data_IF_099336338946
#
_entry.id   IF_099336338946
#
_cell.length_a   1.000
_cell.length_b   1.000
_cell.length_c   1.000
_cell.angle_alpha   90.00
_cell.angle_beta   90.00
_cell.angle_gamma   90.00
#
_symmetry.space_group_name_H-M   'P 1'
#
loop_
_entity.id
_entity.type
_entity.pdbx_description
1 polymer ?
#
# COMPACT_ATOMS: atom_id res chain seq x y z
N UNK A 1 9.55 -23.42 28.30
CA UNK A 1 9.56 -23.61 27.01
C UNK A 1 10.14 -24.71 26.20
N UNK A 2 8.52 -25.28 25.98
CA UNK A 2 8.76 -26.16 25.53
C UNK A 2 8.83 -26.41 23.85
N UNK A 3 9.25 -27.48 23.51
CA UNK A 3 9.01 -27.56 21.81
C UNK A 3 7.69 -28.93 21.64
N UNK A 4 6.69 -28.38 20.46
CA UNK A 4 5.79 -29.15 20.54
C UNK A 4 5.85 -29.15 18.44
N UNK A 5 5.62 -30.39 18.19
CA UNK A 5 5.72 -30.77 16.29
C UNK A 5 4.35 -31.15 16.39
N UNK A 6 3.85 -30.87 15.35
CA UNK A 6 2.64 -31.87 14.61
C UNK A 6 3.13 -32.94 14.45
N UNK A 7 2.08 -33.89 15.03
CA UNK A 7 2.01 -35.33 14.97
C UNK A 7 0.86 -35.67 13.71
N UNK A 8 -0.32 -35.52 14.18
CA UNK A 8 -1.20 -35.85 13.65
C UNK A 8 -2.09 -34.61 13.06
N UNK A 9 -3.10 -35.09 11.89
CA UNK A 9 -4.06 -34.21 11.26
C UNK A 9 -5.33 -33.57 12.93
N UNK A 10 -5.49 -32.34 12.85
CA UNK A 10 -6.73 -32.56 13.80
C UNK A 10 -6.26 -30.74 14.54
N UNK A 11 -6.07 -30.49 15.94
CA UNK A 11 -7.36 -29.75 16.59
C UNK A 11 -5.50 -28.95 17.15
N UNK A 12 -5.76 -27.48 17.46
CA UNK A 12 -4.61 -26.74 17.90
C UNK A 12 -4.82 -27.30 19.60
N UNK A 13 -5.62 -27.35 19.96
CA UNK A 13 -6.05 -27.65 21.38
C UNK A 13 -6.47 -28.54 21.67
N UNK A 14 -6.05 -29.74 21.06
CA UNK A 14 -5.88 -31.30 21.24
C UNK A 14 -4.70 -31.97 21.22
N UNK A 15 -4.25 -32.21 22.59
CA UNK A 15 -2.44 -33.15 23.21
C UNK A 15 -2.80 -34.19 22.01
N UNK A 16 -3.37 -34.65 21.59
CA UNK A 16 -3.59 -35.69 20.51
C UNK A 16 -2.77 -35.25 18.95
N UNK A 17 -2.74 -33.88 18.76
CA UNK A 17 -1.91 -33.41 17.72
C UNK A 17 -0.80 -33.25 17.67
N UNK A 18 -0.18 -33.41 19.47
CA UNK A 18 0.98 -32.80 19.44
C UNK A 18 2.06 -33.90 19.90
N UNK A 19 3.45 -33.91 19.94
CA UNK A 19 4.18 -34.52 20.20
C UNK A 19 5.49 -33.64 20.40
N UNK A 20 6.19 -34.36 21.80
CA UNK A 20 7.51 -33.37 22.18
C UNK A 20 8.81 -33.89 21.30
N UNK A 21 9.03 -34.64 20.18
CA UNK A 21 10.12 -34.64 19.29
C UNK A 21 9.60 -34.26 18.53
N UNK A 22 10.38 -34.37 17.31
CA UNK A 22 10.02 -34.65 15.96
C UNK A 22 9.92 -35.67 15.66
N UNK A 23 8.54 -36.07 14.85
CA UNK A 23 8.26 -37.81 14.23
C UNK A 23 8.09 -38.58 15.53
N UNK A 24 7.93 -38.03 16.76
CA UNK A 24 7.41 -38.48 18.10
C UNK A 24 6.16 -39.42 17.60
N UNK A 25 5.75 -39.91 19.36
CA UNK A 25 4.51 -40.22 19.14
C UNK A 25 3.76 -39.04 19.59
N UNK A 26 2.09 -39.00 19.48
CA UNK A 26 1.24 -37.96 20.14
C UNK A 26 1.19 -37.96 21.24
N UNK A 27 0.39 -37.18 22.35
CA UNK A 27 -0.29 -37.06 23.30
C UNK A 27 0.66 -36.11 24.29
N UNK A 28 1.73 -35.24 23.69
CA UNK A 28 2.42 -33.74 24.34
C UNK A 28 0.97 -32.48 24.40
N UNK A 29 1.23 -32.02 25.52
CA UNK A 29 0.45 -31.01 25.54
C UNK A 29 0.43 -30.08 24.39
N UNK A 30 -1.18 -29.71 24.18
CA UNK A 30 -0.69 -28.57 23.03
C UNK A 30 -0.02 -27.15 23.41
N UNK A 31 0.71 -26.40 22.54
CA UNK A 31 1.90 -25.08 22.68
C UNK A 31 0.46 -24.34 22.89
N UNK A 32 1.29 -23.55 23.91
CA UNK A 32 0.71 -22.41 24.99
C UNK A 32 1.93 -21.09 24.40
N UNK A 33 1.42 -19.93 24.85
CA UNK A 33 1.91 -18.89 24.77
C UNK A 33 3.95 -19.05 24.74
N UNK A 34 4.07 -19.74 25.81
CA UNK A 34 5.18 -19.85 26.15
C UNK A 34 6.21 -20.91 25.24
N UNK A 35 5.34 -21.49 24.40
CA UNK A 35 5.60 -22.69 23.60
C UNK A 35 6.43 -22.76 22.25
N UNK A 36 7.52 -23.13 21.68
CA UNK A 36 7.29 -22.98 20.16
C UNK A 36 6.77 -24.42 19.56
N UNK A 37 5.55 -23.71 18.37
CA UNK A 37 5.22 -24.83 17.49
C UNK A 37 6.11 -24.69 16.29
N UNK A 38 6.19 -26.68 16.00
CA UNK A 38 6.93 -26.65 14.34
C UNK A 38 5.98 -26.95 13.39
N UNK A 39 5.85 -27.25 12.63
CA UNK A 39 5.64 -27.63 11.74
C UNK A 39 6.58 -28.59 10.52
N UNK A 40 6.72 -28.95 10.41
CA UNK A 40 8.35 -30.31 9.76
C UNK A 40 8.05 -30.76 8.90
N UNK A 41 8.52 -31.51 8.19
CA UNK A 41 8.42 -32.21 7.05
C UNK A 41 7.74 -33.79 7.76
N UNK A 42 7.85 -33.92 8.72
CA UNK A 42 6.88 -34.60 9.09
C UNK A 42 5.28 -34.49 9.49
N UNK A 43 5.07 -33.56 9.03
CA UNK A 43 3.74 -32.46 9.37
C UNK A 43 3.13 -32.83 7.84
N UNK A 44 3.68 -33.47 6.82
CA UNK A 44 3.25 -33.09 4.98
C UNK A 44 2.06 -33.93 5.41
N UNK A 45 1.17 -33.10 4.69
CA UNK A 45 -0.44 -33.92 4.17
C UNK A 45 -0.87 -34.11 5.71
N UNK A 46 -0.68 -33.25 6.97
CA UNK A 46 -1.36 -32.81 7.90
C UNK A 46 -2.11 -31.61 8.03
N UNK A 47 -3.46 -31.43 8.42
CA UNK A 47 -3.66 -29.98 8.69
C UNK A 47 -4.04 -30.02 9.92
N UNK A 48 -3.11 -28.84 10.41
CA UNK A 48 -3.75 -28.01 11.87
C UNK A 48 -4.71 -27.61 11.76
N UNK A 49 -5.70 -27.54 12.91
CA UNK A 49 -6.99 -26.28 12.21
C UNK A 49 -6.79 -26.03 13.63
N UNK A 50 -6.60 -24.60 14.29
CA UNK A 50 -6.32 -23.66 15.06
C UNK A 50 -7.88 -23.28 15.29
N UNK A 51 -8.27 -24.58 16.38
CA UNK A 51 -10.09 -24.44 16.81
C UNK A 51 -10.60 -23.57 17.91
N UNK A 52 -9.63 -22.94 18.86
CA UNK A 52 -9.59 -22.26 19.81
C UNK A 52 -9.35 -20.76 19.56
N UNK A 53 -10.24 -19.59 19.59
CA UNK A 53 -10.11 -18.33 19.16
C UNK A 53 -8.77 -18.20 20.70
N UNK A 54 -7.76 -17.66 19.84
CA UNK A 54 -6.94 -17.24 20.99
C UNK A 54 -6.15 -18.34 21.20
N UNK A 55 -5.64 -19.48 20.82
CA UNK A 55 -4.75 -20.23 20.64
C UNK A 55 -3.41 -19.84 20.27
N UNK A 56 -1.94 -20.46 21.10
CA UNK A 56 -0.96 -19.76 21.24
C UNK A 56 -0.14 -20.22 21.30
N UNK A 57 1.10 -19.39 20.44
CA UNK A 57 2.76 -20.04 20.53
C UNK A 57 3.45 -18.87 21.10
N UNK A 58 5.00 -19.26 21.67
CA UNK A 58 5.91 -18.53 21.37
C UNK A 58 6.47 -17.76 20.40
N UNK A 59 6.68 -19.27 19.28
CA UNK A 59 6.89 -19.11 17.95
C UNK A 59 6.57 -20.09 17.12
N UNK A 60 6.25 -19.73 15.72
CA UNK A 60 5.28 -20.38 14.77
C UNK A 60 7.04 -20.69 13.64
N UNK A 61 7.22 -22.00 13.93
CA UNK A 61 8.30 -22.31 12.74
C UNK A 61 8.17 -23.69 11.83
N UNK A 62 8.20 -23.37 10.54
CA UNK A 62 7.34 -24.55 9.61
C UNK A 62 8.80 -24.68 8.72
N UNK A 63 9.19 -25.56 9.00
CA UNK A 63 10.19 -25.75 8.58
C UNK A 63 10.51 -27.54 7.80
N UNK A 64 11.32 -26.90 6.40
CA UNK A 64 10.81 -28.47 5.52
C UNK A 64 9.17 -29.10 5.41
N UNK A 65 8.42 -28.57 5.54
CA UNK A 65 7.26 -28.78 4.91
C UNK A 65 6.62 -28.14 3.93
N UNK A 66 6.37 -29.00 3.24
CA UNK A 66 5.57 -28.94 1.61
C UNK A 66 4.53 -28.79 1.64
N UNK A 67 3.65 -29.92 2.24
CA UNK A 67 2.19 -30.29 1.72
C UNK A 67 1.30 -29.71 3.05
N UNK A 68 2.07 -29.25 4.10
CA UNK A 68 0.74 -29.17 5.47
C UNK A 68 -0.01 -28.17 5.36
N UNK A 69 -1.18 -28.22 5.79
CA UNK A 69 -1.74 -27.26 5.86
C UNK A 69 -2.33 -26.80 7.12
N UNK A 70 -2.18 -25.24 7.45
CA UNK A 70 -2.44 -24.42 9.10
C UNK A 70 -3.48 -23.57 8.60
N UNK A 71 -4.83 -24.13 9.05
CA UNK A 71 -6.04 -23.96 8.88
C UNK A 71 -6.78 -22.91 10.26
N UNK A 72 -6.99 -21.86 9.48
CA UNK A 72 -7.62 -20.92 10.39
C UNK A 72 -9.31 -20.42 10.34
N UNK A 73 -10.21 -21.05 11.06
CA UNK A 73 -11.52 -21.17 10.84
C UNK A 73 -12.16 -19.28 11.19
N UNK A 74 -13.60 -19.07 10.78
CA UNK A 74 -13.87 -17.84 11.05
C UNK A 74 -13.94 -17.56 12.21
N UNK A 75 -13.63 -16.29 12.79
CA UNK A 75 -13.62 -15.73 14.07
C UNK A 75 -13.04 -16.85 14.93
N UNK A 76 -11.91 -16.77 14.35
CA UNK A 76 -10.67 -17.41 15.15
C UNK A 76 -9.65 -16.22 15.35
N UNK A 77 -8.30 -16.25 15.92
CA UNK A 77 -7.36 -16.07 15.64
C UNK A 77 -5.94 -16.94 16.95
N UNK A 78 -4.92 -16.78 16.06
CA UNK A 78 -3.53 -17.38 16.46
C UNK A 78 -2.41 -16.15 16.89
N UNK A 79 -2.27 -16.58 18.21
CA UNK A 79 -1.39 -15.71 18.66
C UNK A 79 0.05 -16.09 18.65
N UNK A 80 0.66 -15.65 18.23
CA UNK A 80 2.49 -15.90 18.16
C UNK A 80 3.00 -14.52 18.62
N UNK A 81 3.68 -15.02 19.98
CA UNK A 81 4.41 -14.19 20.70
C UNK A 81 5.80 -13.34 20.42
N UNK A 82 6.36 -14.68 19.13
CA UNK A 82 7.87 -14.01 19.12
C UNK A 82 7.75 -14.38 17.20
N UNK A 83 8.60 -15.18 16.84
CA UNK A 83 8.66 -14.96 15.21
C UNK A 83 7.95 -16.07 14.78
N UNK A 84 7.58 -15.56 13.28
CA UNK A 84 6.73 -16.77 12.42
C UNK A 84 7.53 -17.02 11.34
N UNK A 85 7.94 -18.25 11.16
CA UNK A 85 8.47 -18.56 9.54
C UNK A 85 7.91 -19.72 9.05
N UNK A 86 7.33 -19.06 7.93
CA UNK A 86 6.45 -20.71 6.60
C UNK A 86 7.72 -21.04 5.66
N UNK A 87 7.00 -21.68 5.21
CA UNK A 87 7.73 -22.51 3.73
C UNK A 87 6.66 -21.91 2.58
N UNK A 88 7.63 -21.96 1.24
CA UNK A 88 6.31 -21.00 0.39
C UNK A 88 5.45 -22.09 0.22
N UNK A 89 5.81 -23.55 0.14
CA UNK A 89 5.13 -24.89 -0.54
C UNK A 89 3.80 -24.85 0.58
N UNK A 90 4.44 -24.69 1.85
CA UNK A 90 2.93 -25.10 3.00
C UNK A 90 1.82 -24.10 2.71
N UNK A 91 0.95 -24.62 3.20
CA UNK A 91 -0.84 -24.00 2.88
C UNK A 91 -1.43 -23.60 4.10
N UNK A 92 -1.46 -22.01 4.19
CA UNK A 92 -2.42 -21.26 5.10
C UNK A 92 -3.42 -21.03 4.75
N UNK A 93 -4.51 -21.41 5.36
CA UNK A 93 -5.78 -21.09 4.74
C UNK A 93 -6.84 -20.32 5.78
N UNK A 94 -7.85 -19.45 5.43
CA UNK A 94 -8.59 -18.77 6.69
C UNK A 94 -10.06 -18.85 5.56
N UNK A 95 -11.23 -18.19 6.42
CA UNK A 95 -12.49 -18.25 5.73
C UNK A 95 -12.90 -17.10 5.26
N UNK A 96 -12.29 -16.24 5.95
CA UNK A 96 -12.97 -14.48 5.90
C UNK A 96 -11.63 -13.71 6.43
N UNK A 97 -11.94 -11.80 6.65
CA UNK A 97 -11.42 -11.51 7.34
C UNK A 97 -10.86 -11.19 8.82
N UNK A 98 -12.24 -12.41 9.18
CA UNK A 98 -11.75 -12.80 10.86
C UNK A 98 -11.46 -13.82 10.94
N UNK A 99 -10.55 -14.85 10.22
CA UNK A 99 -9.76 -15.61 10.43
C UNK A 99 -8.29 -14.54 10.70
N UNK A 100 -7.42 -15.43 11.70
CA UNK A 100 -6.31 -14.10 11.42
C UNK A 100 -5.52 -14.43 12.45
N UNK A 101 -3.51 -14.53 12.28
CA UNK A 101 -2.76 -14.66 12.85
C UNK A 101 -2.34 -13.48 13.58
N UNK A 102 -2.21 -13.18 14.72
CA UNK A 102 -1.87 -12.07 15.73
C UNK A 102 -0.24 -12.23 16.14
N UNK A 103 0.95 -11.43 15.60
CA UNK A 103 1.92 -11.13 16.16
C UNK A 103 2.27 -10.32 17.50
N UNK A 104 2.26 -10.67 18.91
CA UNK A 104 1.93 -10.17 20.09
C UNK A 104 3.00 -9.91 20.44
N UNK A 105 4.42 -10.33 20.50
CA UNK A 105 5.57 -10.00 20.98
C UNK A 105 6.77 -9.65 19.25
N UNK A 106 7.47 -9.35 20.19
CA UNK A 106 8.79 -8.60 19.25
C UNK A 106 9.52 -9.95 18.36
N UNK A 107 9.47 -9.70 17.20
CA UNK A 107 10.06 -10.86 16.30
C UNK A 107 10.10 -10.81 15.00
N UNK A 108 10.22 -11.78 13.96
CA UNK A 108 10.19 -12.07 12.44
C UNK A 108 9.64 -12.63 11.83
N UNK A 109 9.13 -11.64 11.05
CA UNK A 109 8.04 -12.52 9.94
C UNK A 109 8.74 -13.10 8.78
N UNK A 110 8.77 -14.28 8.38
CA UNK A 110 8.84 -14.84 7.16
C UNK A 110 7.85 -16.02 6.92
N UNK A 111 7.21 -15.16 5.67
CA UNK A 111 6.53 -15.46 4.71
C UNK A 111 6.94 -17.08 3.63
N UNK A 112 8.16 -16.63 3.32
CA UNK A 112 8.95 -17.17 1.75
C UNK A 112 8.41 -16.65 0.90
N UNK A 113 7.50 -15.97 0.69
CA UNK A 113 6.62 -15.74 -0.30
C UNK A 113 5.46 -16.17 -0.40
N UNK A 114 4.99 -17.20 0.21
CA UNK A 114 3.77 -17.96 0.76
C UNK A 114 2.50 -17.30 1.00
N UNK A 115 1.22 -16.92 0.07
CA UNK A 115 0.02 -16.05 0.41
C UNK A 115 -0.64 -16.29 1.86
N UNK A 116 -0.55 -15.43 2.68
CA UNK A 116 -1.56 -16.15 3.93
C UNK A 116 -3.32 -16.09 3.34
N UNK A 117 -3.89 -16.70 3.94
CA UNK A 117 -5.04 -16.85 3.39
C UNK A 117 -6.36 -16.83 4.26
N UNK A 118 -5.45 -15.71 5.22
CA UNK A 118 -6.20 -14.75 6.12
C UNK A 118 -5.77 -13.60 6.94
N UNK A 119 -6.34 -12.79 7.54
CA UNK A 119 -5.94 -11.54 8.00
C UNK A 119 -4.43 -12.07 8.66
N UNK A 120 -3.68 -10.64 9.06
CA UNK A 120 -2.37 -10.73 9.69
C UNK A 120 -2.46 -9.54 10.38
N UNK A 121 -2.29 -9.51 11.92
CA UNK A 121 -1.85 -8.45 12.89
C UNK A 121 -0.91 -8.22 13.11
N UNK A 122 0.06 -7.65 12.60
CA UNK A 122 1.93 -7.57 13.23
C UNK A 122 2.25 -5.97 12.70
N UNK A 123 2.59 -5.22 13.94
CA UNK A 123 2.58 -6.17 15.63
C UNK A 123 1.46 -5.27 16.03
N UNK A 124 1.01 -6.50 16.95
CA UNK A 124 -0.72 -6.18 17.82
C UNK A 124 0.62 -6.55 19.35
N UNK A 125 0.78 -4.56 19.85
CA UNK A 125 1.22 -4.31 21.22
C UNK A 125 2.18 -3.17 21.05
N UNK A 126 1.79 -2.58 22.51
CA UNK A 126 2.66 -1.37 22.72
C UNK A 126 4.21 -2.22 23.22
N UNK A 127 5.15 -1.34 22.01
CA UNK A 127 7.12 -1.99 22.72
C UNK A 127 7.19 -2.93 21.98
N UNK A 128 5.96 -3.87 20.72
CA UNK A 128 6.93 -4.95 19.71
C UNK A 128 6.74 -4.00 18.44
N UNK A 129 8.38 -5.64 18.14
CA UNK A 129 8.77 -5.03 17.20
C UNK A 129 8.44 -5.98 16.40
N UNK A 130 8.02 -5.71 14.93
CA UNK A 130 7.90 -7.09 14.06
C UNK A 130 9.02 -6.30 12.73
N UNK A 131 9.91 -7.17 12.45
CA UNK A 131 10.54 -7.36 11.43
C UNK A 131 10.17 -8.24 10.01
N UNK A 132 10.10 -7.89 8.61
CA UNK A 132 10.01 -8.53 8.13
C UNK A 132 11.27 -8.89 7.25
N UNK A 133 11.35 -10.50 7.12
CA UNK A 133 12.82 -11.26 7.17
C UNK A 133 12.20 -11.78 5.42
N UNK A 134 11.28 -11.48 4.62
CA UNK A 134 11.03 -12.03 2.99
C UNK A 134 9.68 -11.04 2.99
N UNK A 135 9.32 -11.29 1.50
CA UNK A 135 8.35 -10.39 0.78
C UNK A 135 7.09 -11.33 1.73
N UNK A 136 6.01 -10.45 2.04
CA UNK A 136 4.92 -11.20 2.90
C UNK A 136 3.58 -10.86 1.90
N UNK A 137 2.77 -11.76 1.37
CA UNK A 137 1.55 -11.68 0.96
C UNK A 137 0.37 -12.25 2.09
N UNK A 138 -0.62 -11.28 1.91
CA UNK A 138 -2.00 -11.30 2.60
C UNK A 138 -3.09 -11.19 2.07
N UNK A 139 -3.98 -12.52 2.03
CA UNK A 139 -5.06 -12.55 1.04
C UNK A 139 -6.71 -10.96 1.76
N UNK A 140 -6.45 -10.82 2.43
CA UNK A 140 -7.06 -10.49 3.73
C UNK A 140 -6.65 -8.82 4.23
N UNK A 141 -6.48 -8.59 4.50
CA UNK A 141 -6.12 -7.44 5.83
C UNK A 141 -5.09 -7.46 6.67
N UNK A 142 -3.94 -6.46 5.86
CA UNK A 142 -2.50 -6.31 7.07
C UNK A 142 -2.96 -5.34 7.81
N UNK A 143 -3.05 -5.50 9.00
CA UNK A 143 -3.94 -4.86 10.35
C UNK A 143 -2.29 -4.60 10.94
N UNK A 144 -2.20 -3.24 11.87
CA UNK A 144 -1.06 -2.46 12.80
C UNK A 144 -2.32 -1.93 14.08
N UNK A 145 -1.77 -2.32 14.80
CA UNK A 145 -2.62 -1.87 16.23
C UNK A 145 -1.54 -0.60 17.09
N UNK A 146 -0.36 -1.32 17.48
CA UNK A 146 0.54 -0.75 17.95
C UNK A 146 2.36 -1.33 17.99
N UNK A 147 2.65 -0.34 18.26
CA UNK A 147 4.22 -0.89 18.17
C UNK A 147 5.20 -0.50 16.95
N UNK A 148 6.38 -1.33 16.49
CA UNK A 148 6.96 -1.18 15.08
C UNK A 148 7.06 -2.22 14.12
N UNK A 149 6.57 -1.94 12.42
CA UNK A 149 7.34 -2.54 11.87
C UNK A 149 7.66 -1.97 11.01
N UNK A 150 8.80 -2.85 10.65
CA UNK A 150 10.09 -2.52 9.89
C UNK A 150 9.83 -3.71 9.04
N UNK A 151 9.78 -3.44 7.57
CA UNK A 151 9.67 -3.97 6.34
C UNK A 151 11.01 -4.49 6.09
N UNK A 152 12.29 -3.59 6.14
CA UNK A 152 13.18 -4.57 5.91
C UNK A 152 13.72 -4.46 4.56
N UNK A 153 13.36 -3.46 4.18
CA UNK A 153 13.16 -2.99 2.47
C UNK A 153 12.20 -4.56 1.36
N UNK A 154 11.27 -5.56 2.10
CA UNK A 154 10.78 -6.44 2.13
C UNK A 154 9.10 -5.90 1.70
N UNK A 155 8.63 -6.45 0.25
CA UNK A 155 7.82 -5.98 0.14
C UNK A 155 6.48 -6.54 0.61
N UNK A 156 5.62 -5.68 0.79
CA UNK A 156 4.06 -6.28 1.76
C UNK A 156 3.12 -6.33 0.33
N UNK A 157 2.35 -7.23 -0.16
CA UNK A 157 0.48 -7.19 -0.89
C UNK A 157 -0.10 -7.89 0.22
N UNK A 158 -1.24 -7.29 0.20
CA UNK A 158 -2.64 -7.00 1.06
C UNK A 158 -3.90 -6.81 0.57
N UNK A 159 -4.79 -7.49 0.74
CA UNK A 159 -6.20 -6.67 0.34
C UNK A 159 -6.56 -5.35 1.02
N UNK A 160 -6.23 -5.32 1.71
CA UNK A 160 -5.90 -3.73 2.69
C UNK A 160 -4.48 -3.53 3.79
N UNK A 161 -4.25 -2.25 3.58
CA UNK A 161 -3.26 -1.69 4.89
C UNK A 161 -3.97 -1.24 5.99
N UNK A 162 -4.37 -1.38 7.15
CA UNK A 162 -4.82 -0.40 7.87
C UNK A 162 -4.08 -0.16 9.53
N UNK A 163 -4.16 0.76 9.82
CA UNK A 163 -3.78 0.90 11.24
C UNK A 163 -4.94 1.02 11.66
N UNK A 164 -5.14 0.32 13.08
CA UNK A 164 -6.23 0.31 13.75
C UNK A 164 -6.14 0.86 14.71
N UNK A 165 -4.93 1.45 15.61
CA UNK A 165 -4.94 2.07 16.25
C UNK A 165 -4.02 3.05 16.67
N UNK A 166 -3.74 4.16 17.49
CA UNK A 166 -2.56 4.93 17.64
C UNK A 166 -1.31 4.45 18.44
N UNK A 167 -0.18 5.02 17.91
CA UNK A 167 1.14 4.30 18.83
C UNK A 167 1.72 3.32 17.62
N UNK A 168 1.52 3.55 16.20
CA UNK A 168 2.54 2.87 15.50
C UNK A 168 3.63 3.37 14.78
N UNK A 169 4.65 2.71 14.90
CA UNK A 169 5.55 3.00 13.90
C UNK A 169 6.22 2.10 12.89
N UNK A 170 6.17 2.86 11.58
CA UNK A 170 6.36 2.44 10.18
C UNK A 170 7.81 2.34 10.32
N UNK A 171 8.68 1.35 10.04
CA UNK A 171 10.22 1.72 9.05
C UNK A 171 10.23 1.20 7.75
N UNK A 172 9.99 2.29 6.71
CA UNK A 172 9.54 1.40 4.56
C UNK A 172 10.56 1.02 4.77
N UNK A 173 11.83 1.78 4.47
CA UNK A 173 13.42 1.33 4.04
C UNK A 173 12.67 1.54 2.36
N UNK A 174 12.88 0.70 1.62
CA UNK A 174 12.76 0.56 -0.21
C UNK A 174 11.78 -0.21 -0.28
N UNK A 175 10.88 -0.61 0.70
CA UNK A 175 9.68 -1.51 0.38
C UNK A 175 8.63 -1.18 -0.80
N UNK A 176 7.76 -2.25 -1.35
CA UNK A 176 6.37 -1.81 -1.79
C UNK A 176 5.23 -2.23 -1.34
N UNK A 177 4.23 -1.02 -0.63
CA UNK A 177 3.48 -1.47 -0.18
C UNK A 177 2.59 -1.47 -1.21
N UNK A 178 1.67 -2.84 -1.60
CA UNK A 178 0.61 -3.07 -2.90
C UNK A 178 -0.73 -3.38 -1.83
N UNK A 179 -1.44 -2.68 -2.09
CA UNK A 179 -3.15 -2.57 -1.50
C UNK A 179 -4.11 -3.14 -2.48
N UNK A 180 -4.68 -4.16 -2.87
CA UNK A 180 -5.82 -4.02 -3.76
C UNK A 180 -7.16 -3.34 -3.64
N UNK A 181 -7.17 -3.15 -1.70
CA UNK A 181 -8.03 -2.07 -1.62
C UNK A 181 -7.14 -0.60 -1.50
N UNK A 182 -7.45 -0.18 0.20
CA UNK A 182 -6.74 0.61 0.82
C UNK A 182 -5.95 0.80 1.28
N UNK A 183 -5.22 1.94 1.44
CA UNK A 183 -4.20 2.10 2.54
C UNK A 183 -4.51 3.11 3.63
N UNK A 184 -5.48 2.95 4.50
CA UNK A 184 -5.72 3.60 5.69
C UNK A 184 -5.34 3.79 6.99
N UNK A 185 -4.85 4.48 7.01
CA UNK A 185 -4.47 4.85 8.65
C UNK A 185 -5.45 5.44 9.36
N UNK A 186 -6.00 4.72 10.15
CA UNK A 186 -7.29 5.06 10.75
C UNK A 186 -7.01 6.30 12.20
N UNK A 187 -5.49 6.02 12.69
CA UNK A 187 -5.64 6.50 13.78
C UNK A 187 -3.94 6.94 13.83
N UNK A 188 -3.54 7.56 14.69
CA UNK A 188 -1.87 8.72 14.79
C UNK A 188 -0.78 7.64 14.80
N UNK A 189 0.02 7.90 13.61
CA UNK A 189 1.47 6.94 13.62
C UNK A 189 2.53 7.73 13.02
N UNK A 190 3.67 7.15 13.12
CA UNK A 190 4.53 7.71 12.33
C UNK A 190 5.14 7.07 11.28
N UNK A 191 5.59 7.37 10.52
CA UNK A 191 6.08 6.88 8.99
C UNK A 191 7.67 7.28 8.92
N UNK A 192 8.50 6.39 8.67
CA UNK A 192 9.23 6.79 8.17
C UNK A 192 9.84 6.26 7.13
N UNK A 193 9.63 6.79 5.81
CA UNK A 193 9.21 6.60 4.43
C UNK A 193 10.09 5.86 3.69
N UNK A 194 11.32 6.06 4.21
CA UNK A 194 12.19 6.00 3.29
C UNK A 194 12.08 6.07 1.80
N UNK A 195 12.76 5.23 0.62
CA UNK A 195 12.53 5.44 -0.46
C UNK A 195 11.19 4.56 -0.96
N UNK A 196 9.96 3.99 0.27
CA UNK A 196 9.35 2.94 -0.27
C UNK A 196 8.45 3.95 -1.51
N UNK A 197 7.26 2.35 -2.14
CA UNK A 197 6.21 3.13 -2.82
C UNK A 197 5.27 2.29 -1.90
N UNK A 198 3.92 3.26 -2.13
CA UNK A 198 2.87 2.46 -1.91
C UNK A 198 1.56 2.79 -3.23
N UNK A 199 1.05 1.64 -3.27
CA UNK A 199 -0.04 1.50 -4.31
C UNK A 199 -1.44 0.95 -4.05
N UNK A 200 -2.13 1.62 -4.23
CA UNK A 200 -3.96 1.84 -3.46
C UNK A 200 -4.63 1.09 -4.76
N UNK A 201 -5.44 0.50 -4.40
CA UNK A 201 -6.63 -0.27 -5.39
C UNK A 201 -8.29 0.54 -5.12
N UNK A 202 -7.60 1.00 -4.12
CA UNK A 202 -8.88 1.87 -3.55
C UNK A 202 -8.86 3.75 -2.75
N UNK A 203 -8.93 3.87 -1.54
CA UNK A 203 -8.90 4.63 -1.23
C UNK A 203 -7.01 5.08 -0.18
N UNK A 204 -6.51 6.19 -0.34
CA UNK A 204 -5.35 6.46 0.53
C UNK A 204 -5.61 7.51 1.69
N UNK A 205 -6.13 7.02 2.88
CA UNK A 205 -5.99 7.89 3.90
C UNK A 205 -4.70 7.80 4.52
N UNK A 206 -4.13 9.07 4.38
CA UNK A 206 -2.53 9.39 4.81
C UNK A 206 -2.27 9.77 5.82
N UNK A 207 -3.11 10.81 6.34
CA UNK A 207 -3.51 11.14 8.11
C UNK A 207 -2.32 12.35 8.42
N UNK A 208 -2.07 12.95 7.29
CA UNK A 208 -1.57 14.30 6.90
C UNK A 208 0.16 13.73 7.07
N UNK A 209 0.87 12.54 6.72
CA UNK A 209 2.18 12.24 6.58
C UNK A 209 3.23 12.30 5.60
N UNK A 210 4.68 12.30 5.69
CA UNK A 210 4.63 12.45 4.83
C UNK A 210 5.66 10.94 3.82
N UNK A 211 5.17 11.16 2.44
CA UNK A 211 5.54 9.64 1.79
C UNK A 211 6.58 9.78 1.03
N UNK A 212 7.49 8.48 0.66
CA UNK A 212 7.82 8.75 -0.51
C UNK A 212 7.37 9.10 -2.16
N UNK A 213 6.94 7.57 -2.45
CA UNK A 213 6.34 7.45 -3.79
C UNK A 213 5.02 6.72 -3.34
N UNK A 214 3.52 7.43 -4.14
CA UNK A 214 2.67 6.44 -3.91
C UNK A 214 1.61 6.74 -5.27
N UNK A 215 1.55 5.56 -5.58
CA UNK A 215 0.51 5.39 -6.49
C UNK A 215 -0.78 5.18 -6.32
N UNK A 216 -1.92 5.37 -7.02
CA UNK A 216 -3.36 5.28 -7.05
C UNK A 216 -3.73 4.88 -7.84
N UNK A 217 -3.88 3.41 -7.90
CA UNK A 217 -4.33 2.29 -8.83
C UNK A 217 -5.75 2.26 -9.16
N UNK A 218 -6.66 2.62 -8.32
CA UNK A 218 -7.77 2.46 -8.34
C UNK A 218 -8.62 3.36 -9.28
N UNK A 219 -10.08 2.65 -9.85
CA UNK A 219 -10.64 3.41 -11.13
C UNK A 219 -10.86 4.60 -10.04
N UNK A 220 -11.62 4.73 -9.00
CA UNK A 220 -11.98 5.89 -8.43
C UNK A 220 -11.09 5.28 -6.88
N UNK A 221 -10.34 7.02 -6.20
CA UNK A 221 -9.54 6.75 -5.03
C UNK A 221 -10.04 7.98 -4.48
N UNK A 222 -10.31 7.79 -3.02
CA UNK A 222 -10.60 9.03 -1.93
C UNK A 222 -9.28 9.24 -1.68
N UNK A 223 -8.71 10.70 -1.45
CA UNK A 223 -6.81 11.20 -0.84
C UNK A 223 -7.61 11.61 -0.11
N UNK A 224 -7.72 11.43 1.73
CA UNK A 224 -7.60 12.19 3.07
C UNK A 224 -6.20 12.26 3.49
N UNK A 225 -6.70 13.51 4.44
CA UNK A 225 -5.66 13.95 4.80
C UNK A 225 -4.56 15.16 4.20
N UNK A 226 -4.01 15.69 4.81
CA UNK A 226 -2.95 17.13 4.07
C UNK A 226 -1.23 15.95 4.02
N UNK A 227 -1.15 15.55 2.74
CA UNK A 227 -0.06 14.86 3.08
C UNK A 227 0.87 14.94 2.06
N UNK A 228 1.75 14.75 1.97
CA UNK A 228 3.22 14.99 1.48
C UNK A 228 4.07 13.82 0.33
N UNK A 229 4.30 13.70 -0.37
CA UNK A 229 4.88 13.10 -1.75
C UNK A 229 6.05 13.51 -2.06
N UNK A 230 7.06 12.34 -2.21
CA UNK A 230 7.85 12.85 -2.99
C UNK A 230 7.62 12.69 -4.54
N UNK A 231 6.96 11.27 -4.73
CA UNK A 231 5.80 11.41 -6.22
C UNK A 231 4.67 11.16 -5.74
N UNK A 232 3.87 11.82 -6.39
CA UNK A 232 2.59 10.90 -6.41
C UNK A 232 1.91 10.68 -8.14
N UNK A 233 1.86 9.67 -8.15
CA UNK A 233 1.27 8.86 -9.76
C UNK A 233 -0.66 8.43 -9.73
N UNK A 234 -0.77 9.10 -10.66
CA UNK A 234 -2.14 8.14 -11.36
C UNK A 234 -2.01 7.23 -12.17
N UNK A 235 -2.64 6.13 -12.34
CA UNK A 235 -2.85 5.28 -13.19
C UNK A 235 -2.62 5.96 -14.58
N UNK A 236 -1.56 5.25 -15.79
CA UNK A 236 -1.57 5.28 -16.67
C UNK A 236 -2.73 5.27 -17.84
N UNK A 237 -3.19 5.50 -18.78
CA UNK A 237 -4.26 5.03 -20.01
C UNK A 237 -5.59 4.68 -19.57
N UNK A 238 -5.92 5.19 -18.43
CA UNK A 238 -7.35 4.76 -18.06
C UNK A 238 -8.10 6.09 -17.53
N UNK A 239 -9.38 6.34 -17.50
CA UNK A 239 -9.91 7.16 -16.84
C UNK A 239 -10.20 6.92 -15.03
N UNK A 240 -9.80 7.72 -14.40
CA UNK A 240 -10.24 7.91 -13.17
C UNK A 240 -10.66 8.84 -12.42
N UNK A 241 -11.36 8.65 -11.43
CA UNK A 241 -12.35 9.29 -10.27
C UNK A 241 -11.42 9.98 -8.82
N UNK A 242 -10.96 10.92 -9.43
CA UNK A 242 -9.97 11.01 -7.79
C UNK A 242 -10.40 11.97 -6.85
N UNK A 243 -11.22 11.71 -5.53
CA UNK A 243 -11.76 12.50 -5.13
C UNK A 243 -11.03 13.26 -3.85
N UNK A 244 -10.42 14.40 -3.27
CA UNK A 244 -9.77 15.08 -2.54
C UNK A 244 -10.59 15.19 -1.62
N UNK A 245 -9.95 15.17 -0.28
CA UNK A 245 -11.40 15.75 0.87
C UNK A 245 -10.88 17.06 1.06
N UNK A 246 -12.02 18.11 1.57
CA UNK A 246 -11.98 18.93 1.36
C UNK A 246 -11.51 19.88 2.65
N UNK A 247 -10.72 21.07 2.54
CA UNK A 247 -9.98 21.44 3.40
C UNK A 247 -8.63 20.82 3.64
N UNK A 248 -7.87 20.13 2.66
CA UNK A 248 -6.65 19.09 2.66
C UNK A 248 -6.00 19.90 1.45
N UNK A 249 -4.49 19.96 1.62
CA UNK A 249 -3.36 20.16 1.32
C UNK A 249 -3.16 18.54 0.65
N UNK A 250 -2.46 18.52 -0.65
CA UNK A 250 -1.60 17.63 -0.98
C UNK A 250 -0.03 18.36 -1.85
N UNK A 251 1.02 18.14 -1.06
CA UNK A 251 2.22 18.65 -1.00
C UNK A 251 3.06 17.58 -1.84
N UNK A 252 3.83 17.80 -3.68
CA UNK A 252 3.93 16.82 -4.39
C UNK A 252 5.04 17.72 -4.95
N UNK A 253 6.21 16.68 -4.78
CA UNK A 253 7.63 17.01 -5.46
C UNK A 253 7.43 16.75 -6.93
N UNK A 254 6.97 15.70 -7.41
CA UNK A 254 7.40 14.92 -8.58
C UNK A 254 5.41 14.81 -9.29
N UNK A 255 4.89 16.03 -9.22
CA UNK A 255 3.62 15.01 -9.89
C UNK A 255 3.80 13.78 -11.04
N UNK A 256 2.94 13.01 -11.29
CA UNK A 256 3.06 12.21 -12.36
C UNK A 256 1.31 11.94 -12.67
N UNK A 257 0.36 12.80 -13.43
CA UNK A 257 -1.45 12.58 -13.52
C UNK A 257 -1.47 12.79 -14.77
N UNK A 258 -0.66 13.33 -15.78
CA UNK A 258 -1.65 13.48 -17.08
C UNK A 258 -2.59 12.06 -17.42
N UNK A 259 -3.79 12.55 -18.15
CA UNK A 259 -4.40 11.58 -18.59
C UNK A 259 -4.14 11.75 -20.27
N UNK A 260 -5.10 11.21 -20.92
CA UNK A 260 -5.12 10.64 -22.38
C UNK A 260 -5.98 10.87 -23.25
N UNK A 261 -6.49 11.76 -24.55
CA UNK A 261 -7.43 11.57 -25.05
C UNK A 261 -8.43 10.22 -24.94
N UNK A 262 -9.77 11.03 -24.39
CA UNK A 262 -10.53 9.64 -24.36
C UNK A 262 -10.59 9.13 -22.85
N UNK A 263 -8.97 9.46 -22.33
CA UNK A 263 -8.68 8.74 -20.97
C UNK A 263 -8.76 10.09 -19.71
N UNK A 264 -9.98 10.99 -19.56
CA UNK A 264 -9.82 12.22 -19.00
C UNK A 264 -9.32 11.52 -17.24
N UNK A 265 -8.55 12.32 -16.53
CA UNK A 265 -8.58 11.93 -14.88
C UNK A 265 -9.21 13.29 -14.61
N UNK A 266 -10.68 13.08 -13.47
CA UNK A 266 -11.77 13.67 -12.91
C UNK A 266 -10.85 13.84 -11.37
N UNK A 267 -10.61 15.16 -11.02
CA UNK A 267 -10.01 15.59 -9.86
C UNK A 267 -11.12 16.65 -9.43
N UNK A 268 -11.40 15.72 -8.32
CA UNK A 268 -13.09 16.56 -7.41
C UNK A 268 -12.48 16.41 -6.01
N UNK A 269 -13.16 17.67 -5.43
CA UNK A 269 -13.82 17.48 -3.75
C UNK A 269 -14.40 17.13 -3.74
N UNK A 270 -14.36 16.40 -1.90
CA UNK A 270 -15.73 15.82 -1.18
C UNK A 270 -16.77 16.28 -1.77
N UNK A 271 -16.61 17.97 -1.71
CA UNK A 271 -17.88 18.73 -1.52
C UNK A 271 -17.86 20.16 -2.18
N UNK A 272 -17.82 21.15 -1.99
CA UNK A 272 -17.73 22.56 -2.32
C UNK A 272 -16.32 23.80 -1.54
N UNK A 273 -16.06 22.78 -0.32
CA UNK A 273 -15.07 23.01 0.21
C UNK A 273 -13.51 23.57 -0.58
N UNK A 274 -13.76 22.45 -1.49
CA UNK A 274 -12.03 23.07 -1.85
C UNK A 274 -10.76 22.17 -1.29
N UNK A 275 -10.14 21.74 -2.02
CA UNK A 275 -8.80 21.42 -1.88
C UNK A 275 -7.38 22.31 -2.54
N UNK A 276 -6.29 21.77 -2.24
CA UNK A 276 -5.01 22.37 -2.83
C UNK A 276 -4.44 21.63 -3.29
N UNK A 277 -3.71 21.71 -4.06
CA UNK A 277 -2.71 20.88 -4.40
C UNK A 277 -1.23 21.91 -4.53
N UNK A 278 -0.62 21.56 -3.95
CA UNK A 278 0.94 22.12 -3.90
C UNK A 278 2.28 21.57 -4.79
N UNK A 279 2.61 22.26 -5.56
CA UNK A 279 4.37 21.83 -6.19
C UNK A 279 5.50 22.14 -5.18
N UNK A 280 6.29 21.09 -4.65
CA UNK A 280 7.15 21.19 -3.60
C UNK A 280 8.59 21.61 -4.92
N UNK A 281 9.49 22.13 -4.35
CA UNK A 281 10.61 21.46 -5.23
C UNK A 281 10.67 23.04 -6.63
N UNK A 282 9.82 23.76 -6.70
CA UNK A 282 9.61 24.83 -7.89
C UNK A 282 9.62 23.89 -9.10
N UNK A 283 10.09 24.53 -10.18
CA UNK A 283 9.88 24.15 -11.17
C UNK A 283 8.21 24.43 -11.97
N UNK A 284 8.00 23.76 -13.33
CA UNK A 284 6.53 23.45 -13.41
C UNK A 284 6.24 22.22 -13.56
N UNK A 285 4.67 22.44 -13.75
CA UNK A 285 3.88 21.34 -13.86
C UNK A 285 3.28 21.06 -15.41
N UNK A 286 3.26 19.95 -16.13
CA UNK A 286 2.16 19.80 -17.68
C UNK A 286 1.69 18.80 -17.23
N UNK A 287 0.41 18.75 -17.00
CA UNK A 287 -0.48 18.06 -16.32
C UNK A 287 -1.84 18.05 -17.34
N UNK A 288 -1.76 16.98 -18.09
CA UNK A 288 -3.04 17.50 -19.43
C UNK A 288 -4.07 16.40 -19.24
N UNK A 289 -5.34 16.59 -20.24
CA UNK A 289 -6.33 16.04 -19.91
C UNK A 289 -7.39 15.48 -18.39
N UNK A 290 -7.36 16.75 -17.79
CA UNK A 290 -8.06 16.77 -16.77
C UNK A 290 -9.48 17.65 -16.64
N UNK A 291 -10.00 17.25 -15.88
CA UNK A 291 -11.76 17.71 -15.67
C UNK A 291 -11.39 18.19 -13.92
N UNK A 292 -11.57 19.33 -13.42
CA UNK A 292 -11.17 19.79 -12.32
C UNK A 292 -12.53 20.36 -11.43
N UNK A 293 -12.34 20.14 -10.45
CA UNK A 293 -13.56 21.21 -9.48
C UNK A 293 -12.97 21.02 -8.05
N UNK A 294 -13.27 22.48 -7.72
CA UNK A 294 -13.10 23.04 -6.02
C UNK A 294 -11.30 22.87 -6.19
N UNK A 295 -10.99 23.43 -6.94
CA UNK A 295 -9.35 22.88 -6.93
C UNK A 295 -8.35 23.99 -6.74
N UNK A 296 -7.64 24.25 -5.89
CA UNK A 296 -6.74 25.71 -5.80
C UNK A 296 -4.92 24.84 -6.16
N UNK A 297 -4.71 25.40 -7.02
CA UNK A 297 -3.10 24.74 -7.57
C UNK A 297 -2.13 25.94 -6.97
N UNK A 298 -1.14 26.08 -6.00
CA UNK A 298 -0.21 26.48 -6.08
C UNK A 298 1.33 26.16 -5.99
N UNK A 299 2.63 26.70 -6.52
CA UNK A 299 2.32 27.85 -5.85
C UNK A 299 1.71 28.89 -7.58
N UNK A 300 1.37 30.02 -7.84
CA UNK A 300 0.92 29.97 -8.80
C UNK A 300 2.03 30.13 -10.39
N UNK A 301 1.63 30.32 -11.39
CA UNK A 301 2.30 30.17 -12.66
C UNK A 301 3.27 28.75 -12.55
N UNK A 302 2.81 27.92 -12.01
CA UNK A 302 3.37 26.27 -11.76
C UNK A 302 2.71 25.33 -12.83
N UNK A 303 1.15 25.63 -12.61
CA UNK A 303 0.27 24.17 -13.24
C UNK A 303 -0.17 24.57 -14.48
N UNK A 304 0.43 23.62 -15.41
CA UNK A 304 -0.60 23.96 -16.67
C UNK A 304 -1.32 22.69 -17.21
N UNK A 305 -2.20 23.24 -17.95
CA UNK A 305 -3.12 22.17 -18.05
C UNK A 305 -3.84 21.69 -19.76
N UNK A 306 -3.64 21.56 -20.62
CA UNK A 306 -3.62 22.26 -21.59
C UNK A 306 -4.36 21.34 -22.91
N UNK A 307 -5.69 20.42 -22.05
CA UNK A 307 -6.30 20.05 -23.12
C UNK A 307 -7.42 19.13 -22.43
N UNK A 308 -7.91 20.26 -20.81
CA UNK A 308 -8.49 19.77 -19.32
C UNK A 308 -9.96 20.85 -19.44
N UNK A 309 -10.67 20.70 -18.68
CA UNK A 309 -11.94 21.18 -18.40
C UNK A 309 -11.75 22.17 -17.31
N UNK A 310 -11.91 23.61 -16.71
CA UNK A 310 -12.24 24.09 -15.71
C UNK A 310 -13.74 24.10 -15.22
N UNK A 311 -14.21 23.23 -14.42
CA UNK A 311 -15.50 22.59 -14.74
C UNK A 311 -15.84 24.28 -13.83
N UNK A 312 -15.57 23.99 -12.59
CA UNK A 312 -16.21 24.64 -11.14
C UNK A 312 -15.13 24.84 -10.08
N UNK A 313 -14.96 26.39 -9.55
CA UNK A 313 -14.02 26.69 -8.40
C UNK A 313 -12.76 26.22 -8.14
N UNK A 314 -12.20 26.44 -9.88
CA UNK A 314 -10.95 26.16 -9.42
C UNK A 314 -10.05 27.97 -9.49
N UNK A 315 -8.60 27.41 -8.64
CA UNK A 315 -8.30 28.73 -8.67
C UNK A 315 -6.25 28.05 -9.17
N UNK A 316 -5.18 29.28 -9.79
CA UNK A 316 -4.12 28.90 -9.56
C UNK A 316 -4.00 28.11 -11.02
N UNK A 317 -4.52 27.43 -11.28
CA UNK A 317 -4.49 26.34 -12.33
C UNK A 317 -4.25 27.07 -13.80
N UNK A 318 -3.41 26.90 -14.69
CA UNK A 318 -3.28 27.29 -16.13
C UNK A 318 -3.61 26.32 -17.27
N UNK A 319 -5.15 27.04 -17.71
CA UNK A 319 -5.62 26.05 -18.85
C UNK A 319 -4.98 26.58 -20.44
N UNK A 320 -3.82 26.26 -20.87
CA UNK A 320 -3.03 26.73 -21.60
C UNK A 320 -1.76 25.50 -21.74
N UNK A 321 -0.86 25.40 -22.78
CA UNK A 321 0.52 24.73 -23.11
C UNK A 321 1.17 25.65 -22.34
N UNK A 322 2.37 24.77 -21.78
CA UNK A 322 3.77 25.41 -20.92
C UNK A 322 4.12 25.81 -22.60
N UNK A 323 4.92 27.43 -22.16
CA UNK A 323 5.54 27.68 -23.18
C UNK A 323 7.07 26.76 -23.21
N UNK A 324 6.54 26.73 -24.44
CA UNK A 324 8.20 26.15 -25.02
C UNK A 324 7.40 24.35 -25.71
N UNK A 325 6.98 23.95 -25.46
CA UNK A 325 5.86 22.59 -25.97
C UNK A 325 5.11 23.06 -27.33
N UNK A 326 5.74 23.89 -28.39
CA UNK A 326 5.35 24.20 -29.28
C UNK A 326 5.78 22.79 -30.47
N UNK A 327 5.50 21.35 -30.16
CA UNK A 327 5.87 20.27 -30.67
C UNK A 327 4.84 20.13 -31.81
N UNK A 328 5.42 20.39 -33.25
CA UNK A 328 4.37 19.90 -34.27
C UNK A 328 3.89 21.23 -35.15
N UNK A 329 4.11 22.22 -35.03
CA UNK A 329 4.09 23.95 -35.82
C UNK A 329 5.17 23.53 -36.96
N UNK A 330 4.81 22.76 -37.84
CA UNK A 330 5.10 23.61 -39.00
C UNK A 330 4.94 24.94 -39.77
N UNK A 331 5.98 24.93 -40.21
CA UNK A 331 5.98 26.78 -40.64
C UNK A 331 4.35 26.88 -41.11
N UNK A 332 4.25 26.12 -42.20
CA UNK A 332 2.40 25.99 -42.64
C UNK A 332 1.34 26.48 -42.01
N UNK A 333 1.60 26.27 -40.71
CA UNK A 333 -0.32 26.51 -40.20
C UNK A 333 0.22 28.12 -39.45
N UNK A 334 1.28 29.00 -39.43
CA UNK A 334 1.27 29.85 -38.36
C UNK A 334 0.76 31.01 -39.33
N UNK A 335 -0.77 31.40 -39.65
CA UNK A 335 -1.36 32.68 -40.81
C UNK A 335 -0.99 34.07 -39.90
N UNK A 336 -0.82 34.08 -38.56
CA UNK A 336 -0.36 35.27 -38.15
C UNK A 336 1.02 35.11 -37.05
N UNK A 337 1.73 36.25 -36.79
CA UNK A 337 2.46 36.10 -35.76
C UNK A 337 2.18 37.66 -35.14
N UNK A 338 1.79 38.33 -34.22
CA UNK A 338 1.52 39.67 -33.73
C UNK A 338 0.79 40.49 -34.40
N UNK A 339 -0.47 39.79 -35.18
CA UNK A 339 -0.49 40.81 -36.23
C UNK A 339 -0.37 40.47 -37.93
N UNK A 340 0.78 40.16 -38.12
CA UNK A 340 1.81 40.18 -39.25
C UNK A 340 0.96 38.75 -40.60
N UNK A 341 0.60 39.05 -41.41
CA UNK A 341 0.40 38.34 -42.37
C UNK A 341 1.74 37.14 -42.90
N UNK A 342 1.76 36.11 -42.79
CA UNK A 342 3.31 35.45 -42.76
C UNK A 342 3.50 35.99 -44.75
N UNK A 343 2.23 36.30 -45.51
CA UNK A 343 2.76 36.06 -46.87
C UNK A 343 3.59 38.22 -47.12
N UNK A 344 4.06 38.61 -46.01
CA UNK A 344 4.81 39.69 -46.32
C UNK A 344 6.35 39.76 -45.37
N UNK A 345 6.79 38.20 -44.89
CA UNK A 345 7.78 38.11 -44.07
C UNK A 345 8.88 37.61 -45.09
N UNK A 346 9.35 38.59 -46.20
CA UNK A 346 10.85 38.32 -46.50
C UNK A 346 11.77 37.83 -46.45
N UNK A 347 11.87 37.66 -44.90
CA UNK A 347 13.32 37.49 -44.36
C UNK A 347 12.93 36.89 -42.93
N UNK A 348 13.58 35.82 -42.04
CA UNK A 348 13.60 35.72 -41.13
C UNK A 348 15.05 35.57 -40.43
N UNK A 349 15.80 36.73 -39.73
CA UNK A 349 16.89 36.46 -39.53
C UNK A 349 16.94 35.50 -38.27
N UNK A 350 18.26 34.69 -38.59
CA UNK A 350 18.47 33.77 -37.22
C UNK A 350 18.29 32.44 -37.14
N UNK A 351 17.78 31.89 -38.38
CA UNK A 351 17.62 30.20 -38.33
C UNK A 351 18.77 29.77 -39.47
N UNK A 352 20.10 29.34 -38.43
CA UNK A 352 20.50 28.65 -39.02
C UNK A 352 19.75 27.11 -39.34
N UNK A 353 20.42 26.50 -40.97
CA UNK A 353 19.95 25.23 -41.07
C UNK A 353 20.64 24.52 -40.04
#
# INVERSE_FOLDING_TARGET
>A
MADRYLKATGNWADNNTWSATDGGAAGASFPTSADNAYITANGNGLTLTVDVNLSACLSLVCSGATTATLAIPAAVSLLVGGSITFTAEMTVTGVNATSVIRMVGTGTLTTAGLSLGCGLYAPYGGGVTITLAGDTVVDYNFSTYTGTLTTNNYNITCGSFINATTGTTYNLGSSTITCTGSFALIATSVINAGTSTIKVGLDFNGQSKTYNNVELNGAACTISGSNTFNTLTFKADTTQTLTFTDGTTQTITTPVFTGSSGKVKTLVGSSTGGWTITKAGGGTVDADYLALSYSEATPGQTWYTANSTDTVGNSGWIFAWLAGNILGVTVATINKINGVSLATINKINGVSN
#
